data_IF_002901353792
#
_entry.id   IF_002901353792
#
_cell.length_a   1.000
_cell.length_b   1.000
_cell.length_c   1.000
_cell.angle_alpha   90.00
_cell.angle_beta   90.00
_cell.angle_gamma   90.00
#
_symmetry.space_group_name_H-M   'P 1'
#
loop_
_entity.id
_entity.type
_entity.pdbx_description
1 polymer ?
#
# COMPACT_ATOMS: atom_id res chain seq x y z
N UNK A 1 7.57 -4.43 -3.47
CA UNK A 1 7.53 -3.47 -4.54
C UNK A 1 6.18 -2.44 -4.70
N UNK A 2 6.25 -1.82 -5.52
CA UNK A 2 4.94 -0.40 -5.52
C UNK A 2 4.11 -0.97 -6.66
N UNK A 3 2.79 -1.31 -6.30
CA UNK A 3 1.84 -1.43 -7.27
C UNK A 3 0.96 -0.55 -7.61
N UNK A 4 0.50 -0.70 -9.19
CA UNK A 4 -0.43 0.09 -9.41
C UNK A 4 -1.40 -0.62 -10.70
N UNK A 5 -2.65 0.28 -10.56
CA UNK A 5 -3.85 -0.35 -12.07
C UNK A 5 -4.22 1.17 -12.26
N UNK A 6 -3.64 2.10 -12.15
CA UNK A 6 -3.05 3.07 -13.06
C UNK A 6 -4.07 4.75 -12.61
N UNK A 7 -5.38 4.05 -11.25
CA UNK A 7 -5.97 4.89 -10.54
C UNK A 7 -5.42 5.06 -9.02
N UNK A 8 -4.69 3.81 -8.61
CA UNK A 8 -4.42 3.55 -7.13
C UNK A 8 -2.95 3.01 -7.12
N UNK A 9 -2.13 3.22 -6.16
CA UNK A 9 -0.91 2.36 -5.64
C UNK A 9 -1.37 2.02 -4.68
N UNK A 10 -0.47 1.20 -4.31
CA UNK A 10 -0.56 -0.10 -2.92
C UNK A 10 1.28 -0.37 -2.79
N UNK A 11 1.83 -0.77 -1.59
CA UNK A 11 2.83 -1.55 -1.22
C UNK A 11 2.93 -2.65 -0.99
N UNK A 12 3.30 -3.32 -1.88
CA UNK A 12 3.80 -5.09 -1.30
C UNK A 12 5.13 -5.58 -0.98
N UNK A 13 4.67 -6.19 0.11
CA UNK A 13 6.33 -6.77 0.91
C UNK A 13 5.75 -8.19 1.13
N UNK A 14 7.34 -8.84 1.02
CA UNK A 14 7.41 -10.21 1.80
C UNK A 14 6.27 -10.49 3.20
N UNK A 15 5.89 -11.08 3.08
CA UNK A 15 4.80 -11.59 4.37
C UNK A 15 5.50 -11.92 5.56
N UNK A 16 7.06 -12.43 5.55
CA UNK A 16 7.72 -13.01 6.01
C UNK A 16 9.00 -11.93 6.23
N UNK A 17 10.04 -11.21 7.03
CA UNK A 17 11.10 -10.82 6.59
C UNK A 17 11.89 -11.09 7.78
N UNK A 18 13.33 -10.75 8.20
CA UNK A 18 13.78 -10.73 8.93
C UNK A 18 13.46 -9.70 10.14
N UNK A 19 12.66 -8.07 9.51
CA UNK A 19 12.44 -7.31 9.84
C UNK A 19 10.72 -6.86 10.48
N UNK A 20 10.30 -8.20 9.94
CA UNK A 20 8.54 -8.41 10.07
C UNK A 20 8.06 -9.51 9.79
N UNK A 21 7.27 -9.97 10.25
CA UNK A 21 6.42 -10.78 10.42
C UNK A 21 4.55 -10.36 10.17
N UNK A 22 4.19 -10.13 9.05
CA UNK A 22 3.21 -9.65 8.98
C UNK A 22 1.86 -10.46 8.96
N UNK A 23 1.82 -11.72 9.34
CA UNK A 23 1.00 -12.20 10.17
C UNK A 23 0.46 -11.36 11.41
N UNK A 24 1.73 -11.29 12.24
CA UNK A 24 1.13 -10.52 13.27
C UNK A 24 0.10 -9.68 13.40
N UNK A 25 0.24 -8.73 12.03
CA UNK A 25 -0.49 -7.42 12.34
C UNK A 25 -1.87 -7.91 11.54
N UNK A 26 -1.64 -9.08 10.61
CA UNK A 26 -2.80 -9.36 9.52
C UNK A 26 -2.86 -10.90 9.35
N UNK A 27 -3.35 -11.53 10.43
CA UNK A 27 -3.66 -12.51 10.40
C UNK A 27 -4.04 -13.49 9.05
N UNK A 28 -4.85 -12.97 7.95
CA UNK A 28 -5.14 -13.13 6.49
C UNK A 28 -4.19 -13.63 5.94
N UNK A 29 -2.57 -13.19 5.99
CA UNK A 29 -1.61 -13.47 5.40
C UNK A 29 -0.91 -14.69 5.37
N UNK A 30 -1.33 -15.20 6.55
CA UNK A 30 -0.87 -16.93 6.82
C UNK A 30 -1.82 -17.56 6.57
N UNK A 31 -3.67 -17.38 5.49
CA UNK A 31 -3.98 -18.42 5.56
C UNK A 31 -3.87 -18.61 4.28
N UNK A 32 -4.24 -19.91 3.22
CA UNK A 32 -4.73 -20.17 2.05
C UNK A 32 -5.34 -18.93 0.92
N UNK A 33 -4.66 -18.64 -0.20
CA UNK A 33 -5.80 -18.20 -0.90
C UNK A 33 -6.64 -18.87 -1.40
N UNK A 34 -7.90 -18.78 -2.24
CA UNK A 34 -8.87 -19.45 -3.19
C UNK A 34 -8.27 -21.11 -4.08
N UNK A 35 -7.28 -20.40 -4.04
CA UNK A 35 -6.22 -21.68 -5.10
C UNK A 35 -5.26 -22.23 -3.85
N UNK A 36 -5.57 -22.52 -2.91
CA UNK A 36 -4.98 -23.25 -2.26
C UNK A 36 -3.26 -22.69 -1.91
N UNK A 37 -3.05 -22.12 -2.67
CA UNK A 37 -1.31 -21.37 -2.27
C UNK A 37 -1.70 -20.40 -1.05
N UNK A 38 -0.47 -20.86 -0.33
CA UNK A 38 -0.08 -19.50 0.68
C UNK A 38 0.59 -18.40 0.29
N UNK A 39 -0.01 -17.48 0.91
CA UNK A 39 0.50 -15.87 0.52
C UNK A 39 2.11 -15.92 0.49
N UNK A 40 3.34 -15.14 0.12
CA UNK A 40 4.60 -14.91 -0.15
C UNK A 40 4.18 -13.30 -0.19
N UNK A 41 3.61 -12.38 -0.23
CA UNK A 41 3.70 -10.81 -0.20
C UNK A 41 2.15 -10.51 0.57
N UNK A 42 1.79 -9.88 0.93
CA UNK A 42 1.06 -8.83 1.54
C UNK A 42 0.86 -7.74 1.07
N UNK A 43 -0.26 -7.04 0.15
CA UNK A 43 -0.20 -5.84 -0.59
C UNK A 43 -1.45 -4.75 0.05
N UNK A 44 -0.58 -3.63 0.40
CA UNK A 44 -1.46 -2.72 1.73
C UNK A 44 -1.90 -1.36 0.87
N UNK A 45 -2.21 -1.18 1.06
CA UNK A 45 -3.18 0.01 0.10
C UNK A 45 -4.12 0.63 1.45
N UNK A 46 -3.69 2.36 1.34
CA UNK A 46 -4.92 2.95 2.13
C UNK A 46 -5.77 4.01 1.30
N UNK A 47 -6.91 3.66 1.89
CA UNK A 47 -7.90 4.52 0.96
C UNK A 47 -9.31 5.00 2.27
N UNK A 48 -10.75 5.46 1.09
CA UNK A 48 -11.68 6.19 1.75
C UNK A 48 -12.64 5.16 2.33
N UNK A 49 -12.80 4.78 3.85
CA UNK A 49 -13.63 3.90 4.42
C UNK A 49 -14.79 3.25 3.33
N UNK A 50 -15.72 5.21 3.19
CA UNK A 50 -17.08 4.27 2.58
C UNK A 50 -16.52 3.88 1.37
N UNK A 51 -16.00 4.47 0.42
CA UNK A 51 -15.71 4.10 -1.13
C UNK A 51 -15.02 2.54 -0.83
N UNK A 52 -13.87 2.26 -0.49
CA UNK A 52 -13.69 0.73 -0.02
C UNK A 52 -14.84 -0.46 0.26
N UNK A 53 -15.77 -0.24 0.98
CA UNK A 53 -16.76 -0.76 1.82
C UNK A 53 -17.73 -0.75 0.66
N UNK A 54 -18.37 0.06 0.16
CA UNK A 54 -19.41 0.44 -0.62
C UNK A 54 -19.54 0.39 -2.11
N UNK A 55 -17.92 0.50 -2.98
CA UNK A 55 -17.70 1.06 -3.75
C UNK A 55 -16.75 -0.04 -4.82
N UNK A 56 -17.89 -1.19 -5.07
CA UNK A 56 -17.23 -2.08 -5.95
C UNK A 56 -16.67 -1.53 -7.35
N UNK A 57 -16.60 -0.67 -7.97
CA UNK A 57 -16.09 -0.52 -9.42
C UNK A 57 -15.87 1.11 -9.03
N UNK A 58 -15.06 1.98 -9.86
CA UNK A 58 -14.74 3.16 -9.75
C UNK A 58 -16.26 4.01 -10.64
N UNK A 59 -16.92 2.93 -11.36
CA UNK A 59 -18.23 3.40 -12.33
C UNK A 59 -19.73 3.24 -11.03
N UNK A 60 -19.29 2.99 -9.91
CA UNK A 60 -20.24 2.70 -8.36
C UNK A 60 -20.59 4.02 -7.84
N UNK A 61 -19.02 4.63 -8.10
CA UNK A 61 -18.99 5.94 -7.19
C UNK A 61 -19.82 6.82 -7.17
N UNK A 62 -20.77 6.86 -5.83
CA UNK A 62 -21.76 8.17 -5.90
C UNK A 62 -21.14 9.05 -5.78
N UNK A 63 -22.07 10.42 -7.10
CA UNK A 63 -21.85 11.92 -6.68
C UNK A 63 -21.43 12.50 -5.17
N UNK A 64 -22.64 11.78 -4.50
CA UNK A 64 -22.51 12.08 -2.99
C UNK A 64 -21.78 12.40 -2.18
N UNK A 65 -21.34 10.80 -1.87
CA UNK A 65 -20.19 10.24 -1.99
C UNK A 65 -18.76 11.24 -1.98
N UNK A 66 -18.44 11.25 -3.46
CA UNK A 66 -17.08 12.07 -3.94
C UNK A 66 -17.20 13.43 -3.17
N UNK A 67 -18.68 14.34 -3.71
CA UNK A 67 -18.69 15.46 -2.76
C UNK A 67 -18.51 15.29 -1.52
N UNK A 68 -19.19 14.78 -0.74
CA UNK A 68 -18.64 14.90 0.80
C UNK A 68 -17.00 14.51 1.21
N UNK A 69 -16.37 13.85 -0.06
CA UNK A 69 -15.08 13.49 0.49
C UNK A 69 -14.57 15.03 0.18
N UNK A 70 -14.32 15.53 -1.05
CA UNK A 70 -14.01 16.86 -1.36
C UNK A 70 -14.52 18.00 -0.76
N UNK A 71 -15.57 18.45 0.08
CA UNK A 71 -16.04 18.77 0.96
C UNK A 71 -15.48 18.82 2.29
N UNK A 72 -15.41 17.81 2.66
CA UNK A 72 -15.29 17.02 4.18
C UNK A 72 -14.42 16.16 4.57
N UNK A 73 -13.94 15.64 3.15
CA UNK A 73 -13.22 14.17 3.80
C UNK A 73 -13.64 13.32 3.92
N UNK A 74 -13.06 11.83 4.45
CA UNK A 74 -13.19 10.60 5.28
C UNK A 74 -12.22 9.67 6.11
N UNK A 75 -12.61 9.14 6.61
CA UNK A 75 -11.92 8.00 7.33
C UNK A 75 -11.47 7.31 6.47
N UNK A 76 -9.96 6.90 7.06
CA UNK A 76 -9.11 5.91 6.40
C UNK A 76 -9.43 3.90 6.62
N UNK A 77 -8.93 3.31 5.63
CA UNK A 77 -9.68 2.24 5.61
C UNK A 77 -8.10 1.78 5.22
N UNK A 78 -7.05 0.41 5.79
CA UNK A 78 -6.39 0.16 5.23
C UNK A 78 -7.06 -1.37 4.43
N UNK A 79 -6.56 -1.56 3.64
CA UNK A 79 -6.63 -2.59 2.54
C UNK A 79 -5.83 -3.65 2.39
N UNK A 80 -5.80 -4.88 2.91
CA UNK A 80 -4.77 -5.71 2.75
C UNK A 80 -5.45 -7.27 2.13
N UNK A 81 -4.42 -6.79 0.73
CA UNK A 81 -4.35 -8.04 -0.52
C UNK A 81 -3.33 -9.06 -0.08
N UNK A 82 -3.17 -10.01 -1.25
CA UNK A 82 -1.98 -11.01 -1.08
C UNK A 82 -1.74 -11.48 -2.19
N UNK A 83 -0.42 -11.79 -2.72
CA UNK A 83 0.30 -12.27 -3.93
C UNK A 83 0.87 -13.44 -3.37
N UNK A 84 1.70 -14.54 -4.81
CA UNK A 84 2.05 -15.66 -4.56
C UNK A 84 3.35 -15.33 -5.84
N UNK A 85 4.34 -14.72 -5.05
CA UNK A 85 5.90 -14.64 -5.85
C UNK A 85 5.18 -13.60 -7.17
N UNK A 86 4.49 -12.68 -6.88
CA UNK A 86 4.11 -11.00 -8.01
C UNK A 86 5.49 -10.77 -8.72
N UNK A 87 4.88 -11.19 -10.06
CA UNK A 87 6.34 -10.95 -10.73
C UNK A 87 6.44 -9.42 -11.42
N UNK A 88 7.98 -9.19 -11.42
CA UNK A 88 8.12 -7.26 -12.06
C UNK A 88 7.30 -6.97 -13.22
N UNK A 89 6.45 -6.03 -13.13
CA UNK A 89 5.99 -5.36 -14.27
C UNK A 89 5.94 -3.95 -14.29
N UNK A 90 5.05 -3.37 -15.42
CA UNK A 90 5.13 -2.05 -15.12
C UNK A 90 4.41 -1.42 -14.13
N UNK A 91 3.15 -2.59 -13.88
CA UNK A 91 2.06 -2.20 -12.63
C UNK A 91 2.71 -3.28 -11.44
N UNK A 92 3.78 -3.47 -11.32
CA UNK A 92 4.55 -3.75 -10.01
C UNK A 92 5.99 -3.58 -10.17
N UNK A 93 6.24 -2.98 -9.53
CA UNK A 93 7.44 -2.27 -9.99
C UNK A 93 8.21 -2.16 -8.46
N UNK A 94 9.75 -3.25 -8.39
CA UNK A 94 10.36 -3.90 -7.55
C UNK A 94 11.51 -2.41 -6.69
N UNK A 95 11.51 -2.63 -5.32
CA UNK A 95 12.37 -1.54 -5.10
C UNK A 95 13.19 -2.20 -4.29
N UNK A 96 14.51 -2.67 -3.94
CA UNK A 96 15.64 -2.78 -2.89
C UNK A 96 15.57 -1.78 -1.84
N UNK A 97 14.80 -2.08 -0.37
CA UNK A 97 15.49 -1.34 0.77
C UNK A 97 16.41 -1.88 1.55
N UNK A 98 17.37 -1.00 2.31
CA UNK A 98 18.32 -1.56 3.26
C UNK A 98 17.09 -1.72 4.63
N UNK A 99 17.77 -2.97 5.54
CA UNK A 99 16.89 -3.23 6.65
C UNK A 99 16.47 -1.79 7.66
N UNK A 100 17.11 -0.65 7.25
CA UNK A 100 16.74 -0.06 8.23
C UNK A 100 15.82 1.11 7.17
N UNK A 101 15.84 1.24 6.10
CA UNK A 101 14.57 1.81 5.28
C UNK A 101 12.96 1.00 5.94
N UNK A 102 13.45 -0.57 5.68
CA UNK A 102 12.32 -1.42 5.24
C UNK A 102 11.68 -1.21 6.99
N UNK A 103 12.48 -0.82 7.85
CA UNK A 103 11.98 -0.72 9.53
C UNK A 103 11.40 0.48 9.69
N UNK A 104 11.50 1.76 8.92
CA UNK A 104 11.06 2.60 8.76
C UNK A 104 9.21 2.67 8.06
N UNK A 105 9.97 1.48 7.23
CA UNK A 105 8.19 1.56 6.32
C UNK A 105 7.66 0.83 6.67
N UNK A 106 8.04 -0.28 7.54
CA UNK A 106 6.84 -0.80 8.58
C UNK A 106 6.14 -0.06 9.53
N UNK A 107 6.66 0.64 10.40
CA UNK A 107 6.61 1.16 11.09
C UNK A 107 5.51 2.46 10.92
N UNK A 108 5.79 2.96 9.64
CA UNK A 108 4.75 4.01 8.94
C UNK A 108 3.65 3.32 8.16
N UNK A 109 3.54 2.02 8.21
CA UNK A 109 2.08 1.23 7.75
C UNK A 109 1.61 0.25 8.97
N UNK A 110 1.97 0.31 10.20
CA UNK A 110 1.84 0.08 11.04
C UNK A 110 1.01 1.40 12.06
N UNK A 111 1.54 2.56 11.72
CA UNK A 111 1.13 3.43 12.45
C UNK A 111 -0.17 4.11 11.92
N UNK A 112 -0.70 3.26 10.60
CA UNK A 112 -1.71 3.50 9.91
C UNK A 112 -3.09 2.73 10.53
N UNK A 113 -2.51 2.26 10.94
CA UNK A 113 -3.73 1.01 11.76
C UNK A 113 -4.12 1.99 13.43
N UNK A 114 -5.09 1.70 14.04
CA UNK A 114 -5.65 2.09 14.95
C UNK A 114 -4.89 1.35 16.45
N UNK A 115 -4.60 1.82 17.84
CA UNK A 115 -3.95 1.28 18.34
C UNK A 115 -5.07 -0.15 19.08
N UNK A 116 -4.06 -1.40 19.16
CA UNK A 116 -4.59 -2.73 19.44
C UNK A 116 -4.41 -3.13 20.75
N UNK A 117 -5.29 -2.99 22.16
CA UNK A 117 -4.79 -3.55 23.28
C UNK A 117 -4.52 -4.59 23.46
N UNK A 118 -3.48 -5.20 24.54
CA UNK A 118 -3.16 -6.52 24.73
C UNK A 118 -4.36 -7.50 24.82
N UNK A 119 -4.45 -8.78 23.68
CA UNK A 119 -5.52 -9.55 23.80
C UNK A 119 -6.64 -9.19 22.61
N UNK A 120 -6.76 -8.02 22.27
CA UNK A 120 -7.69 -7.63 21.39
C UNK A 120 -7.48 -7.83 20.37
N UNK A 121 -8.73 -8.12 19.10
CA UNK A 121 -8.78 -8.63 17.85
C UNK A 121 -9.00 -7.33 16.94
N UNK A 122 -8.58 -6.92 15.99
CA UNK A 122 -8.87 -6.03 14.97
C UNK A 122 -9.82 -6.28 14.07
N UNK A 123 -11.05 -5.25 14.31
CA UNK A 123 -12.43 -5.56 13.60
C UNK A 123 -12.00 -5.82 12.26
N UNK A 124 -12.76 -6.33 11.10
CA UNK A 124 -12.03 -6.88 9.82
C UNK A 124 -12.88 -6.91 8.63
N UNK A 125 -13.02 -6.11 7.68
CA UNK A 125 -14.69 -6.07 6.90
C UNK A 125 -14.03 -7.20 5.47
N UNK A 126 -14.88 -6.92 4.98
CA UNK A 126 -14.77 -7.71 3.61
C UNK A 126 -14.06 -6.67 2.75
N UNK A 127 -13.53 -7.29 1.58
CA UNK A 127 -12.97 -6.94 0.73
C UNK A 127 -14.01 -6.68 -0.83
N UNK A 128 -14.20 -5.88 -1.51
CA UNK A 128 -14.41 -7.02 -3.09
C UNK A 128 -13.17 -7.32 -3.76
N UNK A 129 -11.69 -7.11 -3.80
CA UNK A 129 -11.07 -7.95 -3.80
C UNK A 129 -11.07 -9.50 -3.13
N UNK A 130 -11.04 -10.39 -3.91
CA UNK A 130 -11.10 -11.67 -3.32
C UNK A 130 -9.85 -12.10 -2.43
N UNK A 131 -10.40 -12.52 -1.26
CA UNK A 131 -9.08 -12.90 -0.58
C UNK A 131 -8.53 -11.45 0.32
N UNK A 132 -8.85 -10.63 0.18
CA UNK A 132 -8.67 -9.56 0.78
C UNK A 132 -9.33 -9.12 2.12
N UNK A 133 -8.64 -8.29 3.03
CA UNK A 133 -9.54 -8.05 3.86
C UNK A 133 -9.16 -6.43 4.24
N UNK A 134 -10.20 -5.79 4.99
CA UNK A 134 -10.17 -4.25 5.07
C UNK A 134 -9.97 -4.29 6.57
N UNK A 135 -9.46 -3.27 7.03
CA UNK A 135 -8.84 -2.85 8.52
C UNK A 135 -9.36 -1.09 8.83
N UNK A 136 -9.65 -0.87 9.74
CA UNK A 136 -10.09 0.67 10.22
C UNK A 136 -8.49 1.13 10.11
N UNK A 137 -8.37 2.38 9.90
CA UNK A 137 -6.94 2.56 9.61
C UNK A 137 -6.76 4.37 10.72
N UNK A 138 -5.77 4.59 10.83
CA UNK A 138 -5.65 6.18 11.17
C UNK A 138 -5.96 6.74 10.16
N UNK A 139 -5.91 8.79 10.24
CA UNK A 139 -5.11 9.45 8.78
C UNK A 139 -7.10 9.86 8.53
N UNK A 140 -7.21 10.84 7.74
CA UNK A 140 -8.37 11.38 7.30
C UNK A 140 -7.70 11.72 5.51
N UNK A 141 -8.82 10.99 4.97
CA UNK A 141 -8.46 10.63 3.33
C UNK A 141 -9.26 12.16 2.87
N UNK A 142 -8.85 13.02 1.95
CA UNK A 142 -8.92 14.06 1.24
C UNK A 142 -8.44 14.51 0.05
N UNK A 143 -9.13 15.49 -0.50
CA UNK A 143 -8.37 15.78 -2.42
C UNK A 143 -6.93 15.77 -2.00
N UNK A 144 -5.71 16.41 -1.10
CA UNK A 144 -4.87 16.55 -0.52
C UNK A 144 -4.09 15.57 -0.11
N UNK A 145 -5.00 14.42 0.52
CA UNK A 145 -4.78 13.38 1.27
C UNK A 145 -5.39 11.95 0.68
N UNK A 146 -4.77 11.71 -0.55
CA UNK A 146 -5.35 10.31 -1.33
C UNK A 146 -4.80 8.85 -0.70
N UNK A 147 -5.22 8.04 -1.43
CA UNK A 147 -4.59 6.96 -1.07
C UNK A 147 -3.03 7.08 -2.01
N UNK A 148 -2.54 7.87 -3.19
CA UNK A 148 -1.35 7.92 -3.37
C UNK A 148 -0.61 8.78 -2.97
N UNK A 149 -0.91 9.86 -2.08
CA UNK A 149 -0.51 10.44 -1.44
C UNK A 149 0.07 9.37 -0.29
N UNK A 150 -1.09 8.93 0.38
CA UNK A 150 -0.38 8.35 1.27
C UNK A 150 0.53 7.17 1.17
N UNK A 151 0.90 6.13 0.13
CA UNK A 151 1.66 5.50 -0.30
C UNK A 151 2.99 6.31 -0.53
N UNK A 152 3.04 7.48 -1.56
CA UNK A 152 4.25 8.59 -1.23
C UNK A 152 4.56 9.15 -0.49
N UNK A 153 4.35 9.52 0.81
CA UNK A 153 4.36 9.42 2.00
C UNK A 153 5.04 8.24 2.68
N UNK A 154 4.40 7.29 2.74
CA UNK A 154 4.88 6.39 3.54
C UNK A 154 6.42 5.63 2.79
N UNK A 155 6.58 5.55 1.44
CA UNK A 155 7.61 5.92 0.87
C UNK A 155 9.03 6.58 1.58
N UNK A 156 8.57 7.86 1.26
CA UNK A 156 9.17 9.14 1.85
C UNK A 156 9.69 9.06 3.06
N UNK A 157 8.66 8.32 3.98
CA UNK A 157 9.09 8.10 5.62
C UNK A 157 10.00 6.97 5.59
N UNK A 158 10.48 6.01 4.91
CA UNK A 158 11.27 4.62 4.71
C UNK A 158 12.42 5.05 4.08
N UNK A 159 12.50 6.27 3.26
CA UNK A 159 14.02 7.15 3.14
C UNK A 159 13.96 7.38 1.82
N UNK A 160 13.00 6.30 0.48
CA UNK A 160 13.05 6.20 -0.55
C UNK A 160 12.33 8.32 -1.18
N UNK A 161 13.08 8.40 -2.33
CA UNK A 161 13.12 9.88 -2.96
C UNK A 161 11.91 9.93 -3.41
N UNK A 162 10.36 10.44 -2.94
CA UNK A 162 9.52 11.18 -3.16
C UNK A 162 9.11 12.52 -4.11
N UNK A 163 7.77 12.69 -4.60
CA UNK A 163 7.84 13.93 -4.64
C UNK A 163 6.96 14.39 -3.39
N UNK A 164 7.07 15.56 -2.89
CA UNK A 164 6.03 16.53 -1.80
C UNK A 164 4.52 16.00 -1.81
N UNK A 165 4.10 15.74 -3.02
CA UNK A 165 2.61 15.90 -3.57
C UNK A 165 2.55 14.77 -4.42
N UNK A 166 2.29 13.82 -4.30
CA UNK A 166 1.76 12.90 -5.24
C UNK A 166 0.12 12.19 -4.88
N UNK A 167 -0.88 13.20 -5.68
CA UNK A 167 -2.47 12.75 -4.86
C UNK A 167 -2.32 11.46 -6.02
N UNK A 168 -2.04 11.59 -7.42
CA UNK A 168 -2.31 10.47 -8.43
C UNK A 168 -1.10 9.29 -8.94
N UNK A 169 -1.64 8.66 -8.95
CA UNK A 169 -0.61 6.99 -9.51
C UNK A 169 0.82 7.15 -9.93
N UNK A 170 0.30 8.25 -11.41
CA UNK A 170 1.75 8.65 -11.93
C UNK A 170 2.20 9.50 -11.12
N UNK A 171 1.88 10.69 -10.19
CA UNK A 171 2.48 11.02 -9.11
C UNK A 171 4.01 9.93 -8.49
N UNK A 172 3.43 8.81 -8.36
CA UNK A 172 4.10 7.97 -7.48
C UNK A 172 4.97 7.42 -8.29
N UNK A 173 4.42 6.67 -9.26
CA UNK A 173 4.91 6.01 -10.29
C UNK A 173 6.22 6.52 -11.18
N UNK A 174 6.29 7.99 -11.22
CA UNK A 174 7.42 8.86 -11.70
C UNK A 174 8.46 8.40 -10.80
N UNK A 175 8.35 7.80 -9.58
CA UNK A 175 9.63 8.00 -8.86
C UNK A 175 10.16 6.56 -8.58
N UNK A 176 9.17 5.54 -9.04
CA UNK A 176 9.41 4.17 -8.91
C UNK A 176 9.77 3.70 -10.13
N UNK A 177 11.60 2.89 -10.52
CA UNK A 177 11.62 2.64 -11.57
C UNK A 177 11.35 1.63 -12.36
N UNK A 178 10.53 1.73 -13.28
CA UNK A 178 10.51 0.54 -14.13
C UNK A 178 11.10 -0.73 -13.78
N UNK A 179 10.88 -1.50 -14.48
CA UNK A 179 11.58 -2.91 -13.78
C UNK A 179 12.83 -3.32 -15.38
N UNK A 180 13.60 -3.59 -15.48
CA UNK A 180 14.54 -3.25 -16.66
C UNK A 180 13.56 -4.71 -17.56
N UNK A 181 13.85 -4.50 -18.93
CA UNK A 181 13.17 -5.35 -20.23
C UNK A 181 13.67 -6.95 -19.88
N UNK A 182 13.07 -7.85 -19.76
CA UNK A 182 14.05 -9.24 -19.84
C UNK A 182 14.75 -9.21 -21.03
N UNK A 183 16.40 -9.09 -20.33
CA UNK A 183 17.55 -9.43 -20.77
C UNK A 183 18.45 -7.99 -20.74
N UNK A 184 18.18 -6.70 -20.20
CA UNK A 184 18.82 -5.82 -19.94
C UNK A 184 19.08 -5.49 -18.20
N UNK A 185 20.49 -5.13 -17.82
CA UNK A 185 20.96 -4.52 -16.48
C UNK A 185 19.79 -3.39 -16.27
N UNK A 186 19.52 -4.10 -14.75
CA UNK A 186 18.71 -2.90 -13.88
C UNK A 186 19.51 -1.43 -13.95
N UNK A 187 19.04 -0.31 -14.57
CA UNK A 187 19.59 0.82 -13.73
C UNK A 187 19.84 1.20 -12.52
N UNK A 188 20.98 1.25 -11.95
CA UNK A 188 21.26 1.84 -10.46
C UNK A 188 20.70 2.61 -10.45
N UNK A 189 19.35 2.95 -9.31
CA UNK A 189 19.39 4.12 -8.55
C UNK A 189 20.46 4.31 -7.57
N UNK A 190 21.90 4.55 -7.45
CA UNK A 190 22.24 5.02 -6.58
C UNK A 190 22.13 6.26 -5.52
N UNK A 191 21.47 5.62 -4.61
CA UNK A 191 21.55 7.03 -3.57
C UNK A 191 22.23 7.85 -3.70
N UNK A 192 22.10 9.46 -4.18
CA UNK A 192 23.25 10.34 -4.49
C UNK A 192 23.75 10.71 -2.78
N UNK A 193 24.82 10.93 -2.75
CA UNK A 193 25.28 11.85 -1.62
C UNK A 193 24.93 13.20 -1.98
N UNK A 194 24.52 13.92 -0.59
CA UNK A 194 24.16 15.15 -0.61
C UNK A 194 25.80 16.14 -0.47
N UNK A 195 25.84 16.88 -1.55
CA UNK A 195 26.97 17.57 -1.22
C UNK A 195 26.90 19.15 -0.67
N UNK A 196 27.14 19.52 0.09
CA UNK A 196 27.51 20.67 0.57
C UNK A 196 26.50 21.86 0.72
#
# INVERSE_FOLDING_TARGET
MVETNGIHTGIVMPVISPVKDWRATFPSAGLPRADGQLPTHVAIGWGEKEVFLSTPTWSDLKPATALRIALRGGEGLVRVGHYVRPAPSEYHRPLTLRPAEYARLVERVEAALPPLAPGETRVTYDSFEEGARNYDATGRYTLANTCNQWVGDTLAHAGIAMGRWTPLAGGVMKWVPEPAAPGQPASGATAGKASS
#
